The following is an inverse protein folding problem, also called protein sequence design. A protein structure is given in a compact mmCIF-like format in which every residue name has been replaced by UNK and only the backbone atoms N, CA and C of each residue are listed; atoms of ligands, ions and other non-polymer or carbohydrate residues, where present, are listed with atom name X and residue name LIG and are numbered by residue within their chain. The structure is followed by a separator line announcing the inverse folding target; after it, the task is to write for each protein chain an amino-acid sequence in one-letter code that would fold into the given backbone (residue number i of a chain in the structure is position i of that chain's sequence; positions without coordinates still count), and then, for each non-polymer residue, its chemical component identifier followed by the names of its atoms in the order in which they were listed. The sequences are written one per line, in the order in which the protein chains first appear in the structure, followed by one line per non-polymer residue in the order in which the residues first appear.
data_IF_668751895198
#
_entry.id   IF_668751895198
#
_cell.length_a   1.000
_cell.length_b   1.000
_cell.length_c   1.000
_cell.angle_alpha   90.00
_cell.angle_beta   90.00
_cell.angle_gamma   90.00
#
_symmetry.space_group_name_H-M   'P 1'
#
loop_
_entity.id
_entity.type
_entity.pdbx_description
1 polymer ?
#
# COMPACT_ATOMS: atom_id res chain seq x y z
N UNK A 1 -16.91 5.20 19.96
CA UNK A 1 -15.99 4.18 19.80
C UNK A 1 -14.78 4.48 19.87
N UNK A 2 -13.53 4.47 20.46
CA UNK A 2 -12.03 5.15 20.32
C UNK A 2 -11.53 3.84 19.17
N UNK A 3 -11.16 4.04 18.03
CA UNK A 3 -10.88 3.32 16.98
C UNK A 3 -9.26 2.77 17.43
N UNK A 4 -8.88 1.58 17.62
CA UNK A 4 -7.34 1.35 18.08
C UNK A 4 -6.93 1.15 16.53
N UNK A 5 -5.11 1.44 16.89
CA UNK A 5 -4.69 1.36 15.79
C UNK A 5 -4.00 -0.47 15.90
N UNK A 6 -4.33 -1.74 15.14
CA UNK A 6 -3.78 -3.26 15.15
C UNK A 6 -2.88 -3.10 14.28
N UNK A 7 -1.94 -4.10 14.34
CA UNK A 7 -1.01 -4.14 13.19
C UNK A 7 -2.00 -4.83 11.56
N UNK A 8 -3.00 -5.08 11.79
CA UNK A 8 -3.81 -5.25 10.68
C UNK A 8 -4.05 -3.98 9.66
N UNK A 9 -4.92 -3.29 10.87
CA UNK A 9 -5.45 -1.65 10.56
C UNK A 9 -3.82 -0.88 10.12
N UNK A 10 -2.85 -0.99 10.54
CA UNK A 10 -1.75 -0.46 10.46
C UNK A 10 -1.34 -0.82 8.49
N UNK A 11 -1.71 -1.84 8.52
CA UNK A 11 -1.04 -2.42 6.96
C UNK A 11 -2.07 -2.02 6.00
N UNK A 12 -3.48 -1.93 6.36
CA UNK A 12 -4.92 -1.26 5.52
C UNK A 12 -4.12 0.16 5.38
N UNK A 13 -4.41 0.55 6.40
CA UNK A 13 -3.53 2.55 5.97
C UNK A 13 -2.54 2.69 5.32
N UNK A 14 -1.66 1.58 5.63
CA UNK A 14 -0.25 2.00 4.25
C UNK A 14 -0.17 1.79 3.02
N UNK A 15 -0.83 0.47 2.65
CA UNK A 15 -1.56 0.70 1.50
C UNK A 15 -2.92 1.24 0.92
N UNK A 16 -3.81 1.88 1.44
CA UNK A 16 -4.73 2.71 1.20
C UNK A 16 -3.54 4.52 0.98
N UNK A 17 -2.68 4.62 2.34
CA UNK A 17 -1.22 5.48 1.72
C UNK A 17 -1.17 5.52 0.27
N UNK A 18 -0.50 4.42 -0.09
CA UNK A 18 0.63 4.17 -1.53
C UNK A 18 -0.48 4.25 -2.40
N UNK A 19 -2.11 3.81 -2.34
CA UNK A 19 -2.87 3.79 -3.48
C UNK A 19 -4.07 4.21 -3.59
N UNK A 20 -4.00 5.81 -2.77
CA UNK A 20 -5.41 6.38 -2.50
C UNK A 20 -6.24 6.44 -3.41
N UNK A 21 -7.34 6.06 -3.76
CA UNK A 21 -8.40 6.25 -4.30
C UNK A 21 -9.04 7.75 -4.00
N UNK A 22 -9.82 8.90 -5.11
CA UNK A 22 -10.77 9.85 -4.39
C UNK A 22 -11.43 9.74 -3.55
N UNK A 23 -12.39 8.74 -3.89
CA UNK A 23 -13.62 8.32 -3.53
C UNK A 23 -13.08 7.73 -1.71
N UNK A 24 -13.79 8.20 -0.64
CA UNK A 24 -13.97 7.62 0.32
C UNK A 24 -12.70 6.58 1.04
N UNK A 25 -12.80 5.56 1.74
CA UNK A 25 -11.59 4.86 1.90
C UNK A 25 -11.58 3.74 0.75
N UNK A 26 -10.39 4.13 0.23
CA UNK A 26 -10.43 3.00 -0.98
C UNK A 26 -9.23 3.04 -1.74
N UNK A 27 -8.58 2.20 -2.87
CA UNK A 27 -7.47 2.04 -3.44
C UNK A 27 -7.52 1.83 -4.62
N UNK A 28 -7.02 2.40 -5.62
CA UNK A 28 -7.04 2.12 -7.36
C UNK A 28 -5.74 1.30 -7.58
N UNK A 29 -6.26 0.46 -8.47
CA UNK A 29 -4.72 -0.32 -9.24
C UNK A 29 -4.85 -1.49 -9.83
N UNK A 30 -4.04 -2.64 -9.04
CA UNK A 30 -4.04 -3.87 -9.69
C UNK A 30 -5.45 -4.55 -9.30
N UNK A 31 -5.94 -4.87 -9.63
CA UNK A 31 -7.22 -5.76 -9.42
C UNK A 31 -7.12 -6.56 -7.71
N UNK A 32 -5.73 -7.97 -8.04
CA UNK A 32 -4.95 -8.24 -6.79
C UNK A 32 -4.72 -7.24 -5.09
N UNK A 33 -4.34 -5.99 -5.75
CA UNK A 33 -4.24 -5.48 -5.03
C UNK A 33 -5.73 -4.67 -3.71
N UNK A 34 -6.36 -4.58 -4.94
CA UNK A 34 -7.56 -4.32 -4.32
C UNK A 34 -8.79 -5.54 -4.11
N UNK A 35 -8.51 -6.52 -4.35
CA UNK A 35 -8.62 -7.83 -3.84
C UNK A 35 -8.23 -7.99 -2.66
N UNK A 36 -7.10 -7.38 -2.15
CA UNK A 36 -6.23 -7.95 -0.86
C UNK A 36 -6.68 -6.58 0.15
N UNK A 37 -6.98 -5.26 -0.48
CA UNK A 37 -7.39 -4.43 0.42
C UNK A 37 -8.98 -4.66 1.23
N UNK A 38 -10.03 -5.30 -0.25
CA UNK A 38 -11.40 -5.82 0.48
C UNK A 38 -11.65 -7.13 1.45
N UNK A 39 -10.27 -8.12 1.22
CA UNK A 39 -10.71 -9.00 2.29
C UNK A 39 -10.12 -8.71 3.45
N UNK A 40 -8.58 -7.69 3.60
CA UNK A 40 -8.39 -7.03 4.85
C UNK A 40 -9.41 -5.86 5.37
N UNK A 41 -10.01 -5.10 5.03
CA UNK A 41 -11.56 -4.41 5.39
C UNK A 41 -11.96 -5.17 5.99
N UNK A 42 -13.09 -6.43 5.02
CA UNK A 42 -13.81 -6.87 5.79
C UNK A 42 -13.47 -8.00 6.71
N UNK A 43 -12.53 -8.31 6.91
CA UNK A 43 -12.00 -9.44 7.85
C UNK A 43 -11.69 -8.93 9.28
N UNK A 44 -11.38 -7.16 9.31
CA UNK A 44 -11.23 -6.37 10.45
C UNK A 44 -12.55 -6.03 10.78
N UNK A 45 -13.29 -5.87 9.42
CA UNK A 45 -15.06 -5.24 9.93
C UNK A 45 -15.21 -3.36 9.63
N UNK A 46 -13.82 -3.06 9.03
CA UNK A 46 -13.82 -1.79 9.18
C UNK A 46 -14.94 -1.32 7.97
N UNK A 47 -15.33 -2.12 6.55
CA UNK A 47 -16.12 -2.19 6.16
C UNK A 47 -17.37 -3.59 5.92
N UNK A 48 -18.52 -3.05 5.35
CA UNK A 48 -19.89 -3.93 5.87
C UNK A 48 -19.31 -4.50 4.29
N UNK A 49 -19.90 -5.40 3.39
CA UNK A 49 -20.02 -6.00 2.15
C UNK A 49 -20.98 -4.90 1.55
N UNK A 50 -21.87 -5.19 1.80
CA UNK A 50 -23.28 -4.10 1.37
C UNK A 50 -22.56 -2.91 1.10
N UNK A 51 -21.83 -2.08 1.45
CA UNK A 51 -21.16 -1.04 1.63
C UNK A 51 -19.95 -0.59 0.57
N UNK A 52 -19.50 -2.00 0.72
CA UNK A 52 -18.41 -1.58 -0.59
C UNK A 52 -18.95 -1.47 -2.34
N UNK A 53 -17.96 -0.78 -3.08
CA UNK A 53 -18.32 -0.33 -4.04
C UNK A 53 -16.96 -0.80 -4.90
N UNK A 54 -16.79 -1.97 -5.86
CA UNK A 54 -16.01 -2.89 -6.40
C UNK A 54 -15.96 -2.69 -8.02
N UNK A 55 -15.29 -1.94 -8.67
CA UNK A 55 -15.17 -1.51 -10.13
C UNK A 55 -14.24 -2.61 -10.70
N UNK A 56 -14.62 -3.15 -11.43
CA UNK A 56 -13.92 -3.76 -12.41
C UNK A 56 -13.05 -3.22 -13.00
N UNK A 57 -11.71 -3.39 -13.64
CA UNK A 57 -10.84 -3.11 -14.44
C UNK A 57 -11.79 -3.19 -16.48
N UNK A 58 -12.14 -2.15 -16.55
CA UNK A 58 -12.85 -2.49 -17.96
C UNK A 58 -11.74 -2.66 -19.18
N UNK A 59 -11.90 -4.08 -19.95
CA UNK A 59 -11.15 -4.38 -20.95
C UNK A 59 -11.62 -3.92 -21.95
N UNK A 60 -10.39 -3.00 -22.52
CA UNK A 60 -10.37 -2.32 -23.61
C UNK A 60 -9.80 -3.39 -24.58
N UNK A 61 -10.80 -3.88 -25.46
CA UNK A 61 -10.02 -4.71 -26.89
C UNK A 61 -9.44 -3.98 -27.44
N UNK A 62 -7.95 -3.50 -27.19
CA UNK A 62 -7.32 -3.19 -28.46
C UNK A 62 -7.23 -3.80 -29.90
N UNK A 63 -7.95 -3.22 -30.69
CA UNK A 63 -7.89 -3.55 -32.51
C UNK A 63 -6.72 -3.70 -32.51
N UNK A 64 -6.60 -5.12 -33.11
CA UNK A 64 -5.21 -5.46 -33.71
C UNK A 64 -4.57 -4.97 -34.22
N UNK A 65 -2.99 -4.44 -34.28
CA UNK A 65 -2.34 -3.82 -34.94
C UNK A 65 -1.82 -2.01 -34.37
N UNK A 66 -2.55 -1.71 -33.60
CA UNK A 66 -1.49 -0.10 -32.87
C UNK A 66 -0.49 -0.76 -32.05
N UNK A 67 0.31 0.43 -32.14
CA UNK A 67 1.85 0.34 -30.87
C UNK A 67 1.24 0.45 -29.60
N UNK A 68 1.93 0.14 -28.85
CA UNK A 68 1.38 0.06 -27.12
C UNK A 68 1.69 1.65 -26.80
N UNK A 69 0.59 2.67 -27.12
CA UNK A 69 1.22 3.81 -26.87
C UNK A 69 0.01 3.77 -25.35
N UNK A 70 1.07 3.61 -24.06
CA UNK A 70 0.26 4.35 -22.62
C UNK A 70 -1.07 3.49 -22.42
N UNK A 71 -1.02 2.19 -22.02
CA UNK A 71 -1.70 1.13 -21.45
C UNK A 71 -2.28 2.00 -20.25
N UNK A 72 -3.65 2.59 -20.57
CA UNK A 72 -4.83 2.97 -19.85
C UNK A 72 -5.42 1.63 -19.92
N UNK A 73 -4.60 0.94 -18.74
CA UNK A 73 -5.40 -0.09 -17.69
C UNK A 73 -6.17 0.80 -16.91
N UNK A 74 -7.67 1.20 -17.49
CA UNK A 74 -8.73 1.48 -16.10
C UNK A 74 -8.26 0.61 -15.12
N UNK A 75 -7.80 1.23 -13.82
CA UNK A 75 -6.77 0.46 -12.85
C UNK A 75 -8.82 -0.10 -12.18
N UNK A 76 -8.82 -0.79 -11.80
CA UNK A 76 -9.65 -2.16 -10.26
C UNK A 76 -9.72 -0.45 -9.36
N UNK A 77 -11.17 -0.56 -8.65
CA UNK A 77 -10.81 0.04 -7.90
C UNK A 77 -11.82 -0.09 -6.42
N UNK A 78 -11.56 -0.03 -5.34
CA UNK A 78 -12.59 -1.16 -4.35
C UNK A 78 -12.21 0.55 -3.42
N UNK A 79 -13.70 0.53 -3.11
CA UNK A 79 -13.98 2.01 -2.05
C UNK A 79 -15.18 1.53 -1.03
N UNK A 80 -15.30 2.45 -0.05
CA UNK A 80 -16.67 2.75 0.97
C UNK A 80 -16.42 3.94 1.82
N UNK A 81 -17.60 4.21 2.16
CA UNK A 81 -17.48 5.88 3.03
C UNK A 81 -17.73 5.22 4.58
N UNK A 82 -16.39 5.23 5.61
CA UNK A 82 -16.69 5.80 7.17
C UNK A 82 -16.08 6.76 7.41
N UNK A 83 -16.93 7.68 8.07
CA UNK A 83 -16.37 9.06 8.21
C UNK A 83 -15.48 9.17 9.46
N UNK A 84 -15.79 8.23 10.25
CA UNK A 84 -14.76 8.33 11.61
C UNK A 84 -13.68 7.53 11.24
N UNK A 85 -13.39 6.34 10.59
CA UNK A 85 -11.97 5.68 9.89
C UNK A 85 -11.24 6.36 8.84
N UNK A 86 -12.12 6.94 8.43
CA UNK A 86 -11.15 7.91 7.49
C UNK A 86 -10.56 9.07 8.15
N UNK A 87 -11.20 9.45 9.06
CA UNK A 87 -10.61 11.28 10.07
C UNK A 87 -9.27 10.23 10.71
N UNK A 88 -9.42 8.84 11.15
CA UNK A 88 -8.50 7.95 12.02
C UNK A 88 -7.04 8.13 10.98
N UNK A 89 -7.51 7.19 9.32
CA UNK A 89 -6.61 7.13 8.60
C UNK A 89 -5.62 8.32 8.47
N UNK A 90 -6.25 9.61 8.34
CA UNK A 90 -5.96 10.55 7.74
C UNK A 90 -5.02 10.98 8.58
N UNK A 91 -5.30 10.67 10.18
CA UNK A 91 -4.77 10.99 11.77
C UNK A 91 -3.17 10.29 11.90
N UNK A 92 -3.53 8.91 11.69
CA UNK A 92 -2.27 7.60 11.29
C UNK A 92 -1.33 8.34 10.39
N UNK A 93 -1.50 8.90 8.84
CA UNK A 93 -0.79 9.10 7.77
C UNK A 93 0.01 9.84 9.03
N UNK A 94 -0.61 11.21 8.86
CA UNK A 94 -0.21 12.33 9.62
C UNK A 94 0.78 12.20 10.63
N UNK A 95 0.46 11.63 11.59
CA UNK A 95 1.56 10.72 12.81
C UNK A 95 2.41 9.91 12.20
N UNK A 96 3.07 9.13 11.36
CA UNK A 96 3.53 8.37 10.83
C UNK A 96 4.73 8.03 11.15
N UNK A 97 5.39 9.16 11.39
CA UNK A 97 6.95 9.22 11.76
C UNK A 97 6.88 8.98 13.52
N UNK A 98 5.70 8.65 14.42
CA UNK A 98 5.77 9.20 15.52
C UNK A 98 5.13 7.73 16.00
N UNK A 99 4.44 7.37 15.31
CA UNK A 99 3.43 5.85 15.90
C UNK A 99 4.58 4.62 15.00
N UNK A 100 5.22 5.17 14.28
CA UNK A 100 5.96 3.62 13.30
C UNK A 100 7.26 3.87 13.64
N UNK A 101 7.52 4.66 14.65
CA UNK A 101 9.19 4.64 14.89
C UNK A 101 9.97 3.72 15.21
N UNK A 102 9.67 2.58 15.77
CA UNK A 102 10.04 1.64 16.40
C UNK A 102 10.02 0.11 15.30
N UNK A 103 10.43 -0.63 15.63
CA UNK A 103 10.81 -2.03 14.79
C UNK A 103 9.94 -3.15 15.78
N UNK A 104 8.55 -2.76 15.18
CA UNK A 104 7.54 -3.88 15.59
C UNK A 104 6.70 -4.46 14.63
N UNK A 105 5.60 -5.05 14.97
CA UNK A 105 4.74 -5.47 14.18
C UNK A 105 3.81 -4.32 12.98
N UNK A 106 3.71 -2.81 13.87
CA UNK A 106 2.56 -2.27 13.28
C UNK A 106 3.36 -1.28 12.36
N UNK A 107 4.83 -1.06 12.59
CA UNK A 107 5.50 -0.87 11.33
C UNK A 107 5.94 -1.17 10.57
N UNK A 108 6.59 -2.84 10.61
CA UNK A 108 6.45 -3.65 9.29
C UNK A 108 4.96 -3.60 8.66
N UNK A 109 4.02 -3.89 9.18
CA UNK A 109 2.61 -3.84 8.74
C UNK A 109 2.60 -2.93 7.44
N UNK A 110 2.47 -1.31 8.59
CA UNK A 110 2.43 0.05 7.41
C UNK A 110 3.40 -0.12 6.45
N UNK A 111 4.68 -0.41 6.89
CA UNK A 111 5.46 -0.68 5.25
C UNK A 111 5.19 -1.93 4.41
N UNK A 112 4.75 -2.76 4.64
CA UNK A 112 4.42 -3.67 3.93
C UNK A 112 2.81 -3.36 3.09
N UNK A 113 2.05 -2.89 3.75
CA UNK A 113 1.37 -2.56 2.79
C UNK A 113 0.99 -1.03 1.62
N UNK A 114 2.81 -0.52 2.19
CA UNK A 114 3.17 0.83 1.08
C UNK A 114 3.72 -0.54 -0.12
N UNK A 115 4.52 -1.44 0.65
CA UNK A 115 5.23 -1.76 -0.46
C UNK A 115 4.01 -2.90 -1.19
N UNK A 116 3.67 -3.34 -0.69
CA UNK A 116 2.61 -4.59 -1.54
C UNK A 116 1.97 -2.74 -2.72
N UNK A 117 1.60 -2.35 -2.18
CA UNK A 117 0.58 -0.98 -3.10
C UNK A 117 1.13 -0.78 -4.29
N UNK A 118 2.67 -0.38 -3.91
CA UNK A 118 3.65 0.63 -5.25
C UNK A 118 5.03 -0.26 -5.26
N UNK A 119 5.32 -1.27 -4.37
CA UNK A 119 6.57 -1.66 -4.27
C UNK A 119 7.09 -2.25 -6.25
N UNK A 120 8.16 -3.29 -5.81
CA UNK A 120 8.99 -3.65 -6.84
C UNK A 120 10.25 -4.14 -6.48
N UNK A 121 10.58 -4.82 -7.40
CA UNK A 121 12.34 -5.68 -7.56
C UNK A 121 12.79 -4.59 -8.31
N UNK A 122 14.32 -4.12 -8.93
CA UNK A 122 14.80 -3.43 -9.42
C UNK A 122 15.16 -4.86 -10.51
N UNK A 123 15.21 -4.57 -11.41
CA UNK A 123 15.53 -5.85 -12.76
C UNK A 123 17.13 -5.70 -12.77
N UNK A 124 18.47 -4.38 -12.81
CA UNK A 124 19.53 -5.06 -13.35
C UNK A 124 20.07 -4.82 -11.55
N UNK A 125 20.02 -4.26 -10.55
CA UNK A 125 20.50 -4.28 -9.01
C UNK A 125 19.49 -5.44 -7.94
N UNK A 126 18.57 -5.87 -8.30
CA UNK A 126 18.20 -7.09 -7.82
C UNK A 126 17.33 -6.08 -6.52
N UNK A 127 17.54 -4.65 -6.13
CA UNK A 127 17.02 -4.44 -4.98
C UNK A 127 15.75 -3.90 -4.72
N UNK A 128 15.42 -4.24 -3.79
CA UNK A 128 13.60 -3.63 -3.08
C UNK A 128 13.73 -2.18 -3.49
N UNK A 129 12.60 -2.05 -3.81
CA UNK A 129 11.99 -0.49 -4.07
C UNK A 129 10.67 -0.18 -3.67
N UNK A 130 10.05 1.06 -3.27
CA UNK A 130 8.69 1.55 -3.50
C UNK A 130 8.66 2.80 -4.22
N UNK A 131 7.45 3.19 -4.64
CA UNK A 131 7.31 4.86 -4.55
C UNK A 131 6.93 5.35 -3.62
N UNK A 132 7.66 5.55 -2.82
CA UNK A 132 7.70 6.75 -1.52
C UNK A 132 7.51 8.36 -1.69
N UNK A 133 7.30 8.94 -0.28
CA UNK A 133 7.70 10.14 -0.08
C UNK A 133 8.82 10.18 0.61
N UNK A 134 9.55 11.60 1.22
CA UNK A 134 10.75 11.83 1.72
C UNK A 134 10.36 11.59 2.98
N UNK A 135 9.14 11.35 3.46
CA UNK A 135 8.52 10.64 5.04
C UNK A 135 8.82 9.16 5.04
N UNK A 136 8.89 8.76 3.94
CA UNK A 136 8.94 7.17 4.00
C UNK A 136 10.37 7.03 3.93
N UNK A 137 11.18 7.35 3.26
CA UNK A 137 12.77 7.04 3.71
C UNK A 137 12.86 7.52 5.15
N UNK A 138 12.35 9.00 5.41
CA UNK A 138 12.58 8.75 6.79
C UNK A 138 12.40 8.33 7.96
N UNK A 139 10.73 7.36 7.75
CA UNK A 139 10.30 6.40 8.78
C UNK A 139 11.62 5.05 8.78
N UNK A 140 12.05 4.87 7.21
CA UNK A 140 12.89 3.90 7.47
C UNK A 140 14.14 4.08 7.64
N UNK A 141 15.00 4.89 7.45
CA UNK A 141 16.04 5.73 8.08
C UNK A 141 15.85 5.78 10.06
N UNK A 142 14.79 5.89 10.41
CA UNK A 142 14.72 5.53 11.90
C UNK A 142 14.67 4.58 12.21
N UNK A 143 14.33 3.53 11.49
CA UNK A 143 14.26 2.08 12.05
C UNK A 143 15.30 1.66 11.69
N UNK A 144 16.64 2.36 11.21
CA UNK A 144 17.92 2.01 10.90
C UNK A 144 17.65 1.16 9.64
N UNK A 145 17.03 1.57 9.13
CA UNK A 145 17.61 0.19 7.57
C UNK A 145 18.23 1.32 6.68
N UNK A 146 18.98 0.62 5.67
CA UNK A 146 19.63 1.40 5.07
C UNK A 146 18.91 1.87 3.82
N UNK A 147 18.87 2.72 2.88
CA UNK A 147 17.50 3.08 2.00
C UNK A 147 18.40 4.43 1.94
N UNK A 148 17.67 4.48 0.09
CA UNK A 148 17.62 5.89 -0.50
C UNK A 148 17.04 6.31 -1.69
N UNK A 149 16.75 7.58 -1.30
CA UNK A 149 15.59 8.18 -2.04
C UNK A 149 16.55 8.26 -3.45
N UNK A 150 15.75 7.29 -4.80
CA UNK A 150 16.01 8.10 -6.23
C UNK A 150 14.86 8.55 -7.32
N UNK A 151 14.80 9.61 -7.19
CA UNK A 151 13.43 10.16 -8.15
C UNK A 151 12.32 10.02 -6.92
N UNK A 152 11.57 9.13 -7.72
CA UNK A 152 10.50 8.37 -6.88
C UNK A 152 10.23 7.69 -5.79
N UNK A 153 11.35 7.12 -5.66
CA UNK A 153 11.30 5.52 -5.21
C UNK A 153 12.48 5.68 -3.93
N UNK A 154 12.00 4.75 -3.20
CA UNK A 154 12.73 4.78 -2.02
C UNK A 154 13.47 3.25 -2.06
N UNK A 155 14.74 2.74 -2.04
CA UNK A 155 15.47 1.58 -2.18
C UNK A 155 16.36 1.22 -1.27
N UNK A 156 15.89 -0.01 -1.12
CA UNK A 156 16.39 -0.60 -0.10
C UNK A 156 17.85 -1.28 -0.19
N UNK A 157 19.12 -0.69 0.03
CA UNK A 157 20.54 -0.98 0.01
C UNK A 157 20.73 -2.28 0.47
N UNK A 158 19.81 -3.22 1.16
CA UNK A 158 20.39 -4.12 1.84
C UNK A 158 18.91 -5.07 1.28
N UNK A 159 19.22 -6.12 1.10
CA UNK A 159 18.04 -7.12 0.79
C UNK A 159 17.18 -7.87 2.31
N UNK A 160 18.59 -8.18 3.02
CA UNK A 160 18.33 -8.48 4.46
C UNK A 160 17.63 -7.72 4.80
N UNK A 161 17.21 -6.49 5.33
CA UNK A 161 16.59 -5.74 6.09
C UNK A 161 14.99 -5.75 5.78
N UNK A 162 14.89 -6.19 4.56
CA UNK A 162 13.43 -6.17 3.74
C UNK A 162 13.08 -7.63 3.69
N UNK A 163 13.98 -8.44 4.05
CA UNK A 163 13.72 -9.84 3.97
C UNK A 163 13.37 -10.24 5.65
N UNK A 164 13.84 -9.90 6.18
CA UNK A 164 13.46 -9.93 7.52
C UNK A 164 12.20 -9.27 8.05
N UNK A 165 12.14 -7.98 8.19
CA UNK A 165 11.17 -7.11 8.22
C UNK A 165 9.85 -6.63 7.72
N UNK A 166 10.31 -6.58 6.50
CA UNK A 166 8.94 -6.47 5.92
C UNK A 166 8.62 -7.54 5.09
N UNK A 167 8.94 -8.51 4.44
CA UNK A 167 8.55 -9.81 3.67
C UNK A 167 7.42 -10.35 4.57
N UNK A 168 7.87 -10.70 5.83
CA UNK A 168 7.16 -11.24 6.38
C UNK A 168 5.40 -10.92 6.74
N UNK A 169 5.49 -9.49 5.91
CA UNK A 169 3.80 -8.72 6.39
C UNK A 169 3.33 -8.74 5.48
N UNK A 170 3.96 -8.74 4.31
CA UNK A 170 3.65 -8.49 3.00
C UNK A 170 2.30 -9.54 3.09
N UNK A 171 1.04 -9.02 1.73
CA UNK A 171 0.02 -10.05 2.03
C UNK A 171 -0.54 -9.99 0.20
N UNK A 172 -0.14 -9.25 -0.51
CA UNK A 172 0.41 -9.72 -1.99
C UNK A 172 1.15 -10.14 -2.63
N UNK A 173 1.22 -11.79 -2.61
CA UNK A 173 2.24 -12.63 -3.68
C UNK A 173 2.45 -11.77 -5.07
N UNK A 174 3.19 -11.48 -5.05
CA UNK A 174 3.90 -11.12 -6.56
C UNK A 174 4.30 -12.48 -7.13
N UNK A 175 3.31 -12.94 -8.04
CA UNK A 175 4.07 -13.93 -9.01
C UNK A 175 5.14 -13.88 -9.86
#
# INVERSE_FOLDING_TARGET
MKIKLTPQLAYIIGLWKARRAKEGIGVEGNRGICEVFLRECLSLGVAQPDKVKFIEPKAQRLPLGQEREKRGREDCKVYFYHSAYRAFFDEVVKKELELFRYKNEYSANFIAGIYDGNGGVGRENRLHYFFGTKMDEMLLLRLGMRVKSEKKKVVFLSGGEFEAFVKPALKFARN
#
